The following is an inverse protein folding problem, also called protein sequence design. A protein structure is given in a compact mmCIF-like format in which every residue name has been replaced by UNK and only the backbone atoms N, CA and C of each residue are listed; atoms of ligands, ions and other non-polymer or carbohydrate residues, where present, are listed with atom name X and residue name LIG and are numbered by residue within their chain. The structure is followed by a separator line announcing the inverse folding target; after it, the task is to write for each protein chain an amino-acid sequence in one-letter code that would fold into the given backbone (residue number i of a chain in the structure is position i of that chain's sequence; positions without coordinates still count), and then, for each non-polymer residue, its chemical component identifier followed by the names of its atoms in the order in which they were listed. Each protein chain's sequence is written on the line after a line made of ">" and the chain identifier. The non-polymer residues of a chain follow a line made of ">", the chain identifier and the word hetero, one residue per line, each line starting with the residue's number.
data_IF_092984288613
#
_entry.id   IF_092984288613
#
_cell.length_a   1.000
_cell.length_b   1.000
_cell.length_c   1.000
_cell.angle_alpha   90.00
_cell.angle_beta   90.00
_cell.angle_gamma   90.00
#
_symmetry.space_group_name_H-M   'P 1'
#
loop_
_entity.id
_entity.type
_entity.pdbx_description
1 polymer ?
#
# COMPACT_ATOMS: atom_id res chain seq x y z
N UNK A 1 11.23 -30.74 -21.45
CA UNK A 1 9.89 -29.98 -21.41
C UNK A 1 8.81 -30.10 -21.00
N UNK A 2 9.30 -30.13 -19.03
CA UNK A 2 8.41 -29.80 -18.21
C UNK A 2 8.68 -28.17 -17.53
N UNK A 3 9.57 -27.52 -17.77
CA UNK A 3 10.00 -26.51 -17.39
C UNK A 3 9.75 -25.49 -17.92
N UNK A 4 8.83 -25.58 -19.04
CA UNK A 4 7.81 -24.38 -20.45
C UNK A 4 6.48 -24.43 -19.64
N UNK A 5 6.14 -25.85 -18.92
CA UNK A 5 4.90 -25.21 -18.39
C UNK A 5 4.74 -24.66 -17.34
N UNK A 6 5.88 -24.76 -16.74
CA UNK A 6 5.50 -24.20 -15.19
C UNK A 6 5.28 -22.58 -15.09
N UNK A 7 6.26 -21.90 -16.07
CA UNK A 7 6.01 -20.87 -16.68
C UNK A 7 4.74 -19.98 -17.29
N UNK A 8 4.67 -20.78 -18.07
CA UNK A 8 2.90 -20.62 -18.37
C UNK A 8 1.79 -20.39 -17.45
N UNK A 9 1.68 -21.22 -16.49
CA UNK A 9 1.31 -21.36 -15.01
C UNK A 9 1.03 -19.68 -14.38
N UNK A 10 2.36 -19.38 -14.03
CA UNK A 10 2.71 -18.36 -13.22
C UNK A 10 2.58 -17.47 -13.72
N UNK A 11 2.37 -17.00 -15.14
CA UNK A 11 1.72 -15.92 -15.51
C UNK A 11 0.44 -15.80 -15.33
N UNK A 12 -0.50 -16.83 -14.98
CA UNK A 12 -1.72 -16.77 -14.68
C UNK A 12 -1.89 -16.12 -13.12
N UNK A 13 -1.12 -16.19 -12.56
CA UNK A 13 -1.22 -15.94 -11.14
C UNK A 13 -0.42 -14.24 -10.92
N UNK A 14 -1.94 -13.34 -11.20
CA UNK A 14 -3.33 -12.99 -11.86
C UNK A 14 -3.28 -11.18 -11.59
N UNK A 15 -4.06 -11.18 -12.62
CA UNK A 15 -4.01 -9.67 -12.34
C UNK A 15 -5.23 -9.34 -11.32
N UNK A 16 -6.07 -10.65 -11.42
CA UNK A 16 -6.89 -10.08 -10.66
C UNK A 16 -6.55 -10.37 -9.27
N UNK A 17 -6.01 -11.15 -8.67
CA UNK A 17 -5.48 -11.95 -7.52
C UNK A 17 -4.77 -10.01 -7.16
N UNK A 18 -4.29 -9.55 -7.85
CA UNK A 18 -3.17 -8.06 -7.31
C UNK A 18 -4.21 -7.25 -7.52
N UNK A 19 -5.11 -7.15 -8.01
CA UNK A 19 -6.45 -6.45 -7.73
C UNK A 19 -6.95 -6.48 -6.22
N UNK A 20 -7.53 -7.83 -6.20
CA UNK A 20 -8.18 -8.19 -5.02
C UNK A 20 -6.98 -8.13 -3.62
N UNK A 21 -5.96 -8.01 -3.51
CA UNK A 21 -4.84 -7.63 -2.70
C UNK A 21 -5.48 -6.09 -2.49
N UNK A 22 -5.23 -5.32 -3.53
CA UNK A 22 -5.28 -3.79 -3.56
C UNK A 22 -6.71 -3.39 -2.67
N UNK A 23 -7.53 -3.90 -3.31
CA UNK A 23 -8.91 -3.50 -2.92
C UNK A 23 -9.17 -4.30 -1.15
N UNK A 24 -8.57 -5.00 -0.87
CA UNK A 24 -8.67 -5.28 0.79
C UNK A 24 -7.75 -4.47 1.47
N UNK A 25 -6.28 -3.73 1.04
CA UNK A 25 -5.18 -2.90 1.73
C UNK A 25 -6.24 -1.41 1.32
N UNK A 26 -6.93 -1.03 0.81
CA UNK A 26 -7.94 0.18 0.60
C UNK A 26 -9.06 0.03 2.02
N UNK A 27 -9.62 -1.22 1.87
CA UNK A 27 -10.66 -1.19 2.99
C UNK A 27 -10.19 -0.89 4.19
N UNK A 28 -8.93 -1.43 4.53
CA UNK A 28 -8.59 -1.90 5.14
C UNK A 28 -8.59 -0.01 6.11
N UNK A 29 -7.55 0.97 5.11
CA UNK A 29 -7.74 1.91 4.90
C UNK A 29 -8.35 2.77 5.42
N UNK A 30 -9.39 2.40 4.81
CA UNK A 30 -11.03 3.32 4.55
C UNK A 30 -11.65 3.12 6.01
N UNK A 31 -11.00 2.05 6.82
CA UNK A 31 -11.32 1.64 8.44
C UNK A 31 -10.34 2.59 9.37
N UNK A 32 -9.59 2.64 8.83
CA UNK A 32 -8.73 3.21 9.96
C UNK A 32 -8.61 4.36 9.72
N UNK A 33 -8.38 5.62 8.41
CA UNK A 33 -8.31 6.87 7.98
C UNK A 33 -9.62 7.63 7.85
N UNK A 34 -10.40 6.64 7.56
CA UNK A 34 -11.49 6.97 6.65
C UNK A 34 -12.75 8.58 8.16
N UNK A 35 -12.30 7.24 9.36
CA UNK A 35 -12.89 8.67 10.00
C UNK A 35 -12.42 9.86 10.72
N UNK A 36 -11.06 9.68 10.76
CA UNK A 36 -10.73 10.82 10.79
C UNK A 36 -11.01 11.88 9.53
N UNK A 37 -10.71 11.27 8.60
CA UNK A 37 -10.91 12.15 7.34
C UNK A 37 -12.48 12.79 7.45
N UNK A 38 -13.40 12.28 8.03
CA UNK A 38 -14.81 12.15 8.04
C UNK A 38 -14.95 13.75 9.06
N UNK A 39 -14.39 13.34 10.08
CA UNK A 39 -14.25 14.61 10.84
C UNK A 39 -13.68 15.71 10.74
N UNK A 40 -12.78 15.75 9.32
CA UNK A 40 -11.22 16.55 8.93
C UNK A 40 -13.12 17.61 8.00
N UNK A 41 -14.20 16.84 7.70
CA UNK A 41 -15.15 17.63 6.90
C UNK A 41 -15.49 17.43 5.28
N UNK A 42 -14.37 16.01 4.78
CA UNK A 42 -13.86 15.23 3.68
C UNK A 42 -15.36 14.35 3.08
N UNK A 43 -15.97 15.04 2.19
CA UNK A 43 -16.91 14.31 1.81
C UNK A 43 -16.57 12.63 1.51
N UNK A 44 -17.07 11.84 2.02
CA UNK A 44 -16.92 9.97 1.75
C UNK A 44 -16.77 9.91 0.31
N UNK A 45 -15.65 8.94 -0.51
CA UNK A 45 -15.56 8.66 -1.71
C UNK A 45 -14.78 9.74 -2.46
N UNK A 46 -15.06 11.02 -2.74
CA UNK A 46 -14.43 11.98 -2.97
C UNK A 46 -12.85 11.51 -3.41
N UNK A 47 -12.39 12.52 -4.23
CA UNK A 47 -10.66 12.66 -4.57
C UNK A 47 -9.95 13.53 -3.05
N UNK A 48 -10.44 13.97 -2.60
CA UNK A 48 -10.25 15.14 -1.45
C UNK A 48 -10.20 13.95 -0.38
N UNK A 49 -11.05 12.99 0.43
CA UNK A 49 -11.20 12.36 1.12
C UNK A 49 -10.58 10.76 1.08
N UNK A 50 -10.18 10.58 -0.88
CA UNK A 50 -8.99 9.67 -0.52
C UNK A 50 -7.66 10.06 -0.59
N UNK A 51 -7.31 11.52 -1.14
CA UNK A 51 -6.12 12.19 -0.64
C UNK A 51 -5.45 12.32 0.80
N UNK A 52 -6.52 12.23 1.77
CA UNK A 52 -6.84 12.33 2.97
C UNK A 52 -6.21 11.41 3.82
N UNK A 53 -7.07 10.28 3.01
CA UNK A 53 -6.05 8.70 3.96
C UNK A 53 -4.83 8.59 3.85
N UNK A 54 -4.49 9.30 1.66
CA UNK A 54 -3.23 8.43 1.78
C UNK A 54 -1.96 9.43 2.36
N UNK A 55 -2.33 10.64 2.76
CA UNK A 55 -1.50 11.42 3.77
C UNK A 55 -1.66 11.43 4.92
N UNK A 56 -2.57 10.51 5.40
CA UNK A 56 -2.02 10.09 6.79
C UNK A 56 -1.44 8.58 7.05
N UNK A 57 -1.94 7.84 5.89
CA UNK A 57 -0.92 6.53 5.79
C UNK A 57 0.43 6.91 5.42
N UNK A 58 0.95 7.67 4.81
CA UNK A 58 1.93 8.21 4.13
C UNK A 58 2.93 8.34 5.51
N UNK A 59 2.00 9.32 6.64
CA UNK A 59 2.61 9.63 7.89
C UNK A 59 2.99 8.95 8.80
N UNK A 60 1.74 7.70 9.13
CA UNK A 60 2.04 6.67 10.09
C UNK A 60 3.17 5.79 9.18
N UNK A 61 3.42 5.47 8.17
CA UNK A 61 4.61 4.65 7.55
C UNK A 61 5.93 5.43 7.76
N UNK A 62 5.59 6.64 7.38
CA UNK A 62 7.00 7.21 7.72
C UNK A 62 7.62 7.59 9.46
N UNK A 63 6.16 7.72 10.49
CA UNK A 63 6.46 7.72 11.63
C UNK A 63 6.97 6.27 12.27
N UNK A 64 6.78 5.14 11.69
CA UNK A 64 6.98 3.81 11.79
C UNK A 64 8.79 3.57 11.69
N UNK A 65 9.38 3.66 10.07
CA UNK A 65 10.39 4.01 9.74
C UNK A 65 11.16 5.09 10.71
N UNK A 66 10.57 6.35 11.25
CA UNK A 66 11.25 6.96 11.96
C UNK A 66 11.44 6.42 13.64
N UNK A 67 11.46 5.77 13.99
CA UNK A 67 10.77 4.55 14.88
C UNK A 67 11.57 3.54 15.07
N UNK A 68 12.35 3.19 13.79
CA UNK A 68 12.88 2.02 13.70
C UNK A 68 14.21 2.06 13.86
N UNK A 69 14.24 0.54 15.28
CA UNK A 69 16.29 0.59 15.41
C UNK A 69 17.22 0.83 14.23
N UNK A 70 18.20 1.75 14.42
CA UNK A 70 19.50 1.37 13.65
C UNK A 70 19.67 0.68 13.25
N UNK A 71 20.19 -0.38 13.56
CA UNK A 71 20.56 -1.97 13.46
C UNK A 71 19.27 -2.90 11.84
N UNK A 72 18.19 -2.08 11.90
CA UNK A 72 17.30 -2.73 11.08
C UNK A 72 16.53 -2.00 10.02
N UNK A 73 17.50 -0.93 9.74
CA UNK A 73 17.32 -0.58 8.81
C UNK A 73 17.78 -1.18 7.33
N UNK A 74 16.19 -1.73 6.85
CA UNK A 74 16.21 -2.25 5.46
C UNK A 74 17.48 -1.66 4.59
N UNK A 75 18.16 -2.13 4.27
CA UNK A 75 19.77 -1.72 3.35
C UNK A 75 19.20 -1.25 1.68
N UNK A 76 17.59 -1.73 1.30
CA UNK A 76 17.24 -0.98 0.24
C UNK A 76 16.68 0.28 -0.53
N UNK A 77 17.51 1.03 0.19
CA UNK A 77 18.45 2.66 -0.19
C UNK A 77 19.57 2.91 -1.18
N UNK A 78 20.57 1.90 -1.14
CA UNK A 78 21.76 2.15 -2.11
C UNK A 78 21.28 1.38 -3.40
N UNK A 79 20.08 1.63 -4.02
CA UNK A 79 20.47 1.32 -5.84
C UNK A 79 19.32 1.77 -6.03
N UNK A 80 19.40 2.82 -7.10
CA UNK A 80 18.68 3.83 -8.32
C UNK A 80 18.04 4.71 -7.58
N UNK A 81 18.89 5.72 -7.52
CA UNK A 81 18.45 7.03 -7.75
C UNK A 81 17.72 7.05 -9.56
N UNK A 82 16.90 7.09 -9.91
CA UNK A 82 16.23 7.46 -11.06
C UNK A 82 15.22 8.91 -10.91
#
# INVERSE_FOLDING_TARGET
>A
MLLTAAILLAGCATPAQQAAYKQQDMDRRIAIYGPACNKLGFNPNTDQWRNCMLQLNFQDEASAYANYPPYYHPHWGYRGRF
#
